data_IF_860596872654
#
_entry.id   IF_860596872654
#
_cell.length_a   1.000
_cell.length_b   1.000
_cell.length_c   1.000
_cell.angle_alpha   90.00
_cell.angle_beta   90.00
_cell.angle_gamma   90.00
#
_symmetry.space_group_name_H-M   'P 1'
#
loop_
_entity.id
_entity.type
_entity.pdbx_description
1 polymer ?
#
# COMPACT_ATOMS: atom_id res chain seq x y z
N UNK A 1 -3.50 -6.17 -24.25
CA UNK A 1 -2.20 -6.26 -24.92
C UNK A 1 -1.96 -7.56 -24.91
N UNK A 2 -0.86 -8.04 -26.12
CA UNK A 2 -0.30 -9.34 -25.49
C UNK A 2 0.66 -9.42 -24.67
N UNK A 3 1.14 -10.28 -24.03
CA UNK A 3 2.23 -10.72 -22.98
C UNK A 3 3.66 -10.53 -23.27
N UNK A 4 3.93 -10.54 -24.58
CA UNK A 4 4.92 -10.06 -25.55
C UNK A 4 5.36 -8.66 -25.97
N UNK A 5 4.20 -7.79 -26.14
CA UNK A 5 3.96 -6.40 -25.40
C UNK A 5 4.20 -6.05 -24.59
N UNK A 6 3.85 -6.59 -23.84
CA UNK A 6 3.77 -5.90 -22.04
C UNK A 6 5.47 -6.15 -21.50
N UNK A 7 5.67 -7.37 -22.08
CA UNK A 7 7.51 -7.31 -21.73
C UNK A 7 8.06 -6.68 -22.19
N UNK A 8 7.96 -5.93 -23.71
CA UNK A 8 8.82 -5.63 -24.46
C UNK A 8 8.94 -4.04 -23.68
N UNK A 9 8.00 -3.60 -23.52
CA UNK A 9 7.49 -2.03 -23.00
C UNK A 9 8.08 -1.80 -21.78
N UNK A 10 7.72 -2.85 -20.28
CA UNK A 10 8.04 -3.11 -19.40
C UNK A 10 10.01 -2.58 -18.60
N UNK A 11 10.35 -4.21 -19.64
CA UNK A 11 12.07 -4.00 -19.76
C UNK A 11 12.38 -2.86 -20.26
N UNK A 12 11.99 -2.21 -21.43
CA UNK A 12 12.39 -0.87 -21.74
C UNK A 12 12.00 0.34 -20.89
N UNK A 13 11.17 0.47 -20.07
CA UNK A 13 10.93 1.17 -19.33
C UNK A 13 12.08 0.68 -18.15
N UNK A 14 12.51 -0.11 -17.26
CA UNK A 14 13.30 -0.70 -16.24
C UNK A 14 15.16 0.05 -17.22
N UNK A 15 15.31 -0.18 -18.39
CA UNK A 15 16.44 -0.05 -19.17
C UNK A 15 16.80 1.95 -18.87
N UNK A 16 15.78 2.23 -18.64
CA UNK A 16 15.59 3.94 -18.26
C UNK A 16 15.56 4.12 -16.75
N UNK A 17 15.97 3.30 -15.72
CA UNK A 17 15.94 3.48 -13.96
C UNK A 17 17.89 3.63 -13.95
N UNK A 18 17.84 4.45 -13.29
CA UNK A 18 19.31 4.65 -12.47
C UNK A 18 19.08 3.31 -11.62
N UNK A 19 20.61 2.85 -11.14
CA UNK A 19 20.78 1.72 -10.27
C UNK A 19 20.04 2.58 -8.79
N UNK A 20 20.63 4.11 -8.58
CA UNK A 20 20.10 4.31 -7.25
C UNK A 20 18.43 4.46 -7.19
N UNK A 21 18.03 4.58 -8.54
CA UNK A 21 16.63 4.54 -8.26
C UNK A 21 15.99 3.20 -7.78
N UNK A 22 16.44 2.22 -8.78
CA UNK A 22 16.47 0.82 -8.36
C UNK A 22 16.30 0.38 -6.63
N UNK A 23 17.94 0.67 -6.44
CA UNK A 23 18.40 0.31 -5.19
C UNK A 23 16.88 0.46 -3.95
N UNK A 24 16.71 2.25 -4.27
CA UNK A 24 15.56 2.88 -3.30
C UNK A 24 14.68 2.15 -3.55
N UNK A 25 13.76 1.93 -4.71
CA UNK A 25 12.70 1.28 -4.60
C UNK A 25 13.07 0.02 -4.07
N UNK A 26 13.85 -0.85 -4.26
CA UNK A 26 13.95 -2.50 -3.66
C UNK A 26 13.95 -2.39 -2.34
N UNK A 27 14.86 -0.86 -1.70
CA UNK A 27 14.89 -0.70 -0.02
C UNK A 27 13.35 -0.21 0.54
N UNK A 28 12.57 -0.15 0.12
CA UNK A 28 11.30 0.18 0.37
C UNK A 28 10.67 -1.52 -0.11
N UNK A 29 10.95 -1.91 -0.91
CA UNK A 29 9.98 -3.20 -1.08
C UNK A 29 10.82 -4.23 0.32
N UNK A 30 12.05 -3.88 0.44
CA UNK A 30 12.59 -5.73 1.24
C UNK A 30 11.99 -4.85 2.87
N UNK A 31 11.59 -3.56 2.91
CA UNK A 31 11.40 -3.19 4.15
C UNK A 31 10.06 -3.27 4.68
N UNK A 32 9.00 -3.22 3.80
CA UNK A 32 8.03 -3.43 3.36
C UNK A 32 7.46 -5.28 4.11
N UNK A 33 7.77 -6.08 3.06
CA UNK A 33 8.45 -7.50 2.95
C UNK A 33 8.69 -7.87 4.68
N UNK A 34 9.78 -6.86 5.02
CA UNK A 34 10.38 -7.73 5.96
C UNK A 34 9.05 -7.53 7.39
N UNK A 35 8.45 -6.04 7.48
CA UNK A 35 7.38 -6.08 8.53
C UNK A 35 6.12 -6.83 8.34
N UNK A 36 5.67 -7.78 7.63
CA UNK A 36 4.92 -8.83 7.04
C UNK A 36 5.07 -9.83 8.11
N UNK A 37 4.22 -10.60 8.47
CA UNK A 37 3.57 -11.48 9.68
C UNK A 37 4.35 -12.57 9.25
N UNK A 38 3.87 -13.05 7.61
CA UNK A 38 3.98 -13.93 7.26
C UNK A 38 5.73 -13.93 6.25
N UNK A 39 6.64 -12.85 6.62
CA UNK A 39 8.09 -12.90 6.84
C UNK A 39 9.04 -13.40 7.77
N UNK A 40 8.06 -12.47 9.30
CA UNK A 40 8.31 -12.99 10.86
C UNK A 40 8.10 -14.07 10.82
N UNK A 41 6.80 -14.53 10.49
CA UNK A 41 6.88 -16.09 10.98
C UNK A 41 7.57 -17.45 10.00
N UNK A 42 8.05 -17.00 8.60
CA UNK A 42 8.95 -18.04 7.64
C UNK A 42 10.65 -17.62 8.72
N UNK A 43 10.62 -19.41 8.94
CA UNK A 43 11.70 -20.41 9.27
C UNK A 43 12.65 -20.43 7.52
N UNK A 44 12.05 -20.19 6.76
CA UNK A 44 12.93 -20.19 5.72
C UNK A 44 12.59 -19.34 4.59
N UNK A 45 13.41 -18.61 3.66
CA UNK A 45 12.98 -17.58 2.60
C UNK A 45 13.99 -18.79 1.65
N UNK A 46 12.78 -17.85 0.32
CA UNK A 46 13.30 -18.71 -0.81
C UNK A 46 13.10 -17.50 -1.80
N UNK A 47 14.26 -17.06 -2.74
CA UNK A 47 14.36 -15.81 -3.04
C UNK A 47 15.18 -15.78 -4.24
N UNK A 48 14.80 -15.33 -5.57
CA UNK A 48 15.60 -14.92 -6.32
C UNK A 48 17.08 -13.95 -6.54
N UNK A 49 17.52 -14.57 -7.19
CA UNK A 49 18.76 -13.56 -7.64
C UNK A 49 18.47 -12.33 -8.05
N UNK A 50 18.10 -11.19 -8.25
CA UNK A 50 18.57 -10.20 -9.08
C UNK A 50 18.96 -10.28 -10.43
N UNK A 51 18.28 -9.86 -11.35
CA UNK A 51 19.30 -9.44 -12.71
C UNK A 51 18.40 -8.58 -13.23
N UNK A 52 19.41 -7.76 -14.60
CA UNK A 52 18.63 -6.82 -15.43
C UNK A 52 18.30 -5.78 -15.24
N UNK A 53 18.39 -5.41 -13.58
CA UNK A 53 17.72 -4.33 -13.17
C UNK A 53 16.33 -4.31 -12.50
N UNK A 54 16.33 -5.85 -12.20
CA UNK A 54 14.71 -6.21 -11.38
C UNK A 54 15.02 -5.24 -9.73
N UNK A 55 13.73 -5.49 -9.17
CA UNK A 55 13.93 -5.11 -7.54
C UNK A 55 14.92 -5.85 -6.80
N UNK A 56 15.66 -5.61 -6.37
CA UNK A 56 16.81 -6.20 -5.87
C UNK A 56 15.77 -6.95 -4.44
N UNK A 57 16.22 -8.27 -3.74
CA UNK A 57 15.73 -8.67 -2.62
C UNK A 57 16.93 -9.10 -1.64
N UNK A 58 18.26 -8.79 -2.02
CA UNK A 58 19.69 -8.58 -1.27
C UNK A 58 19.38 -8.33 0.36
N UNK A 59 18.50 -7.36 0.66
CA UNK A 59 18.58 -6.93 1.42
C UNK A 59 17.51 -7.57 2.86
N UNK A 60 16.52 -8.24 1.65
CA UNK A 60 15.69 -8.95 2.56
C UNK A 60 16.40 -10.89 2.95
N UNK A 61 17.36 -11.14 2.04
CA UNK A 61 18.41 -12.38 2.00
C UNK A 61 19.23 -12.35 3.74
N UNK A 62 19.67 -10.56 3.23
CA UNK A 62 20.60 -10.63 4.82
C UNK A 62 20.22 -10.17 5.86
N UNK A 63 18.62 -9.60 6.40
CA UNK A 63 18.10 -9.79 7.22
C UNK A 63 17.68 -10.90 7.43
N UNK A 64 17.03 -11.97 6.19
CA UNK A 64 16.59 -13.22 6.93
C UNK A 64 18.02 -14.33 7.37
N UNK A 65 19.32 -13.98 6.86
CA UNK A 65 20.45 -14.32 7.54
C UNK A 65 20.55 -13.92 9.25
N UNK A 66 20.57 -12.48 9.58
CA UNK A 66 20.87 -12.29 10.80
C UNK A 66 19.68 -12.83 11.45
N UNK A 67 18.24 -13.12 11.66
CA UNK A 67 17.42 -13.23 11.77
C UNK A 67 17.42 -15.27 12.14
N UNK A 68 18.57 -15.69 11.73
CA UNK A 68 18.71 -16.98 11.72
C UNK A 68 18.11 -17.64 10.58
N UNK A 69 16.85 -17.26 9.53
CA UNK A 69 15.85 -18.30 8.42
C UNK A 69 17.11 -19.09 7.78
N UNK A 70 16.72 -19.79 7.09
CA UNK A 70 17.24 -20.72 6.08
C UNK A 70 17.29 -20.10 4.70
N UNK A 71 17.97 -19.58 3.43
CA UNK A 71 17.77 -18.61 2.64
C UNK A 71 18.51 -20.04 1.26
N UNK A 72 17.47 -20.03 0.93
CA UNK A 72 17.89 -20.59 -0.99
C UNK A 72 17.50 -19.44 -1.79
N UNK A 73 18.36 -19.81 -3.07
CA UNK A 73 18.62 -19.77 -4.06
C UNK A 73 18.30 -20.34 -5.32
N UNK A 74 17.66 -19.72 -6.44
CA UNK A 74 17.45 -20.98 -7.83
C UNK A 74 18.50 -21.22 -8.69
N UNK A 75 18.66 -22.56 -9.30
CA UNK A 75 19.40 -23.25 -9.79
C UNK A 75 18.81 -24.00 -11.44
N UNK A 76 19.47 -23.36 -12.31
CA UNK A 76 18.09 -24.00 -13.66
C UNK A 76 19.29 -25.64 -13.70
N UNK A 77 18.56 -26.24 -13.79
CA UNK A 77 19.29 -27.80 -14.39
C UNK A 77 18.51 -28.38 -15.42
N UNK A 78 19.17 -27.88 -16.47
CA UNK A 78 18.40 -28.54 -17.62
C UNK A 78 16.90 -27.95 -17.81
N UNK A 79 15.79 -28.10 -17.59
CA UNK A 79 14.43 -27.54 -18.04
C UNK A 79 13.88 -27.63 -16.42
N UNK A 80 14.52 -27.59 -15.56
CA UNK A 80 14.36 -27.88 -14.26
C UNK A 80 14.91 -26.89 -13.62
N UNK A 81 14.41 -26.44 -12.43
CA UNK A 81 14.69 -25.46 -11.74
C UNK A 81 14.48 -25.97 -10.26
N UNK A 82 15.84 -26.02 -9.20
CA UNK A 82 15.68 -26.44 -8.17
C UNK A 82 16.21 -25.04 -7.32
N UNK A 83 15.82 -25.31 -5.65
CA UNK A 83 16.75 -24.33 -5.06
C UNK A 83 17.52 -25.09 -4.27
N UNK A 84 18.55 -24.51 -3.85
CA UNK A 84 19.88 -25.06 -2.34
C UNK A 84 20.05 -24.01 -1.90
N UNK A 85 20.19 -24.14 -0.38
CA UNK A 85 20.49 -23.41 0.75
C UNK A 85 22.01 -23.06 0.28
N UNK A 86 21.90 -21.50 0.82
CA UNK A 86 23.23 -20.64 1.02
C UNK A 86 23.40 -19.80 2.10
N UNK A 87 24.61 -19.95 2.74
CA UNK A 87 25.15 -18.95 4.15
C UNK A 87 25.31 -17.72 3.70
N UNK A 88 25.83 -17.44 2.83
CA UNK A 88 26.62 -16.20 2.03
C UNK A 88 26.02 -16.04 0.75
N UNK A 89 26.50 -14.63 0.31
CA UNK A 89 26.62 -14.84 -1.35
C UNK A 89 27.75 -14.98 -2.17
N UNK A 90 28.89 -15.17 -1.36
CA UNK A 90 30.12 -15.81 -1.79
C UNK A 90 29.95 -17.25 -2.46
N UNK A 91 28.83 -17.95 -1.80
CA UNK A 91 28.74 -19.45 -2.32
C UNK A 91 28.35 -19.38 -3.66
N UNK A 92 28.16 -18.52 -4.75
CA UNK A 92 26.86 -18.40 -6.04
C UNK A 92 28.02 -17.49 -6.85
N UNK A 93 28.00 -18.35 -7.82
CA UNK A 93 28.92 -17.60 -9.39
C UNK A 93 27.96 -17.72 -10.79
N UNK A 94 28.54 -16.77 -11.23
CA UNK A 94 27.44 -16.65 -12.34
C UNK A 94 27.09 -17.69 -13.26
N UNK A 95 25.64 -17.63 -13.32
CA UNK A 95 25.34 -18.89 -14.02
C UNK A 95 24.36 -18.52 -14.94
N UNK A 96 23.30 -19.52 -15.23
CA UNK A 96 22.16 -19.13 -16.21
C UNK A 96 21.96 -18.04 -16.56
N UNK A 97 21.73 -17.53 -17.72
CA UNK A 97 21.36 -16.20 -18.01
C UNK A 97 22.57 -15.15 -17.35
N UNK A 98 23.52 -15.40 -16.68
CA UNK A 98 24.32 -14.61 -15.90
C UNK A 98 23.97 -13.77 -14.49
N UNK A 99 22.55 -15.11 -14.39
CA UNK A 99 22.20 -14.97 -12.58
C UNK A 99 23.29 -15.90 -11.83
N UNK A 100 23.42 -15.73 -10.83
CA UNK A 100 24.22 -16.10 -9.47
C UNK A 100 23.71 -17.41 -8.91
N UNK A 101 24.33 -18.38 -9.36
CA UNK A 101 23.88 -19.57 -8.90
C UNK A 101 24.46 -20.30 -7.63
N UNK A 102 24.37 -21.05 -6.81
CA UNK A 102 24.93 -21.56 -5.58
C UNK A 102 26.00 -22.71 -6.20
N UNK A 103 27.11 -22.69 -6.06
CA UNK A 103 28.32 -23.43 -6.88
C UNK A 103 27.71 -24.80 -6.41
N UNK A 104 27.95 -25.01 -4.57
CA UNK A 104 27.69 -26.13 -4.17
C UNK A 104 26.80 -25.78 -2.78
N UNK A 105 25.96 -27.18 -2.68
CA UNK A 105 24.87 -26.44 -1.60
C UNK A 105 23.58 -27.47 -1.22
N UNK A 106 23.06 -27.86 -0.42
CA UNK A 106 21.84 -28.85 0.21
C UNK A 106 20.90 -28.67 -0.83
N UNK A 107 20.14 -29.18 -1.53
CA UNK A 107 18.98 -29.12 -2.74
C UNK A 107 18.28 -28.20 -0.97
N UNK A 108 17.06 -27.91 -1.56
CA UNK A 108 16.15 -27.16 0.02
C UNK A 108 14.99 -27.78 -0.22
N UNK A 109 14.69 -28.24 0.94
CA UNK A 109 13.16 -28.98 0.82
C UNK A 109 12.15 -28.38 1.80
N UNK A 110 12.30 -27.11 2.23
CA UNK A 110 10.75 -26.21 3.04
C UNK A 110 10.11 -26.29 2.40
N UNK A 111 9.37 -26.97 2.53
CA UNK A 111 7.37 -26.90 1.11
C UNK A 111 6.92 -25.25 2.07
N UNK A 112 7.12 -25.15 2.92
CA UNK A 112 6.04 -24.26 3.59
C UNK A 112 7.43 -22.69 3.84
N UNK A 113 8.21 -22.48 3.21
CA UNK A 113 9.10 -21.56 3.13
C UNK A 113 8.31 -20.57 2.33
N UNK A 114 8.66 -19.04 2.95
CA UNK A 114 7.93 -17.99 2.01
C UNK A 114 8.90 -18.04 0.77
N UNK A 115 8.42 -17.97 -0.47
CA UNK A 115 8.92 -17.92 -1.54
C UNK A 115 8.98 -16.26 -2.42
N UNK A 116 9.72 -15.56 -2.59
CA UNK A 116 9.85 -14.05 -3.24
C UNK A 116 9.94 -14.81 -4.31
N UNK A 117 9.34 -14.07 -5.47
CA UNK A 117 8.77 -14.38 -6.90
C UNK A 117 9.24 -13.20 -7.82
N UNK A 118 10.30 -13.15 -8.69
CA UNK A 118 10.25 -12.63 -9.66
C UNK A 118 9.40 -12.29 -10.98
N UNK A 119 9.37 -10.86 -11.52
CA UNK A 119 8.48 -10.99 -12.70
C UNK A 119 8.92 -9.70 -13.62
N UNK A 120 8.30 -9.41 -14.83
CA UNK A 120 8.53 -8.38 -15.98
C UNK A 120 7.50 -7.72 -15.13
N UNK A 121 6.18 -7.95 -15.55
CA UNK A 121 4.87 -7.40 -15.14
C UNK A 121 3.74 -8.03 -14.38
N UNK A 122 3.19 -7.23 -13.54
CA UNK A 122 1.92 -7.51 -12.73
C UNK A 122 0.52 -7.17 -13.07
N UNK A 123 -0.47 -7.33 -12.82
CA UNK A 123 -1.51 -6.26 -12.54
C UNK A 123 -2.12 -6.30 -11.38
N UNK A 124 -3.75 -5.97 -11.17
CA UNK A 124 -4.37 -5.11 -9.77
C UNK A 124 -4.89 -6.90 -9.55
N UNK A 125 -5.17 -8.26 -10.46
CA UNK A 125 -5.35 -9.57 -10.44
C UNK A 125 -4.52 -10.13 -9.70
N UNK A 126 -2.98 -9.46 -9.56
CA UNK A 126 -2.22 -10.50 -9.27
C UNK A 126 -1.36 -11.37 -10.61
N UNK A 127 -2.24 -10.76 -11.86
CA UNK A 127 -1.64 -11.91 -13.01
C UNK A 127 -0.71 -11.61 -12.94
N UNK A 128 0.85 -12.66 -13.53
CA UNK A 128 2.20 -11.80 -13.89
C UNK A 128 2.95 -12.43 -15.45
N UNK A 129 3.47 -11.29 -15.74
CA UNK A 129 3.93 -11.72 -16.98
C UNK A 129 5.38 -12.12 -16.77
N UNK A 130 5.91 -13.31 -16.97
CA UNK A 130 7.64 -13.82 -16.52
C UNK A 130 8.48 -13.95 -17.20
N UNK A 131 9.87 -13.94 -17.68
CA UNK A 131 10.80 -14.08 -18.85
C UNK A 131 10.21 -15.09 -20.16
N UNK A 132 9.34 -16.02 -20.07
CA UNK A 132 8.78 -16.99 -21.21
C UNK A 132 9.02 -18.31 -21.09
N UNK A 133 9.89 -18.31 -19.69
CA UNK A 133 10.56 -20.06 -19.93
C UNK A 133 9.68 -20.58 -18.75
N UNK A 134 8.84 -20.25 -17.83
CA UNK A 134 7.97 -20.97 -16.96
C UNK A 134 8.48 -21.65 -16.16
N UNK A 135 9.61 -20.97 -15.40
CA UNK A 135 10.03 -22.01 -14.14
C UNK A 135 9.42 -22.15 -13.50
N UNK A 136 9.45 -20.89 -12.58
CA UNK A 136 8.47 -20.84 -11.36
C UNK A 136 6.93 -21.30 -11.69
N UNK A 137 6.23 -21.29 -12.29
CA UNK A 137 5.35 -22.11 -12.60
C UNK A 137 5.46 -23.21 -12.51
N UNK A 138 6.19 -24.33 -13.32
CA UNK A 138 6.29 -25.90 -12.78
C UNK A 138 6.96 -26.09 -11.62
N UNK A 139 8.22 -24.75 -11.04
CA UNK A 139 8.10 -25.19 -9.84
C UNK A 139 6.90 -25.28 -8.64
N UNK A 140 6.29 -24.20 -8.68
CA UNK A 140 5.09 -23.99 -8.23
C UNK A 140 4.11 -24.70 -8.34
N UNK A 141 3.86 -25.51 -9.42
CA UNK A 141 3.01 -26.66 -9.58
C UNK A 141 3.17 -28.14 -9.08
N UNK A 142 4.30 -28.20 -8.40
CA UNK A 142 5.01 -29.03 -7.67
C UNK A 142 4.99 -28.96 -6.01
N UNK A 143 4.92 -27.46 -5.56
CA UNK A 143 5.06 -26.86 -4.33
C UNK A 143 4.31 -25.88 -4.15
N UNK A 144 3.53 -26.54 -3.89
CA UNK A 144 2.13 -25.29 -3.83
C UNK A 144 1.81 -24.75 -2.16
N UNK A 145 2.49 -25.11 -1.19
CA UNK A 145 2.66 -24.79 0.33
C UNK A 145 2.84 -24.12 0.52
N UNK A 146 4.00 -22.87 -0.20
CA UNK A 146 4.72 -21.47 -0.17
C UNK A 146 4.03 -20.88 0.10
N UNK A 147 4.20 -19.68 1.09
CA UNK A 147 3.41 -18.39 0.67
C UNK A 147 4.17 -17.47 0.01
N UNK A 148 3.38 -16.81 -0.86
CA UNK A 148 4.37 -16.58 -2.51
C UNK A 148 3.75 -15.00 -2.25
N UNK A 149 5.06 -14.26 -1.98
CA UNK A 149 5.55 -12.79 -2.60
C UNK A 149 5.68 -12.33 -3.78
N UNK A 150 5.10 -11.80 -4.56
CA UNK A 150 6.37 -11.26 -5.79
C UNK A 150 6.52 -9.92 -5.34
N UNK A 151 8.05 -9.29 -5.47
CA UNK A 151 8.61 -8.04 -5.35
C UNK A 151 8.83 -7.23 -6.97
N UNK A 152 7.84 -6.16 -6.84
CA UNK A 152 7.76 -5.40 -8.31
C UNK A 152 8.06 -4.20 -7.88
N UNK A 153 9.19 -3.17 -8.89
CA UNK A 153 8.73 -1.73 -8.94
C UNK A 153 7.64 -1.39 -9.56
N UNK A 154 6.92 -0.02 -9.17
CA UNK A 154 5.82 0.23 -9.31
C UNK A 154 5.43 0.23 -10.78
N UNK A 155 6.25 0.87 -11.24
CA UNK A 155 6.05 1.12 -12.95
C UNK A 155 5.67 -0.69 -13.71
N UNK A 156 5.84 -1.32 -12.93
CA UNK A 156 5.66 -2.82 -13.68
C UNK A 156 4.45 -3.31 -13.18
N UNK A 157 3.28 -2.83 -12.74
CA UNK A 157 1.90 -2.95 -12.60
C UNK A 157 1.23 -2.62 -13.58
N UNK A 158 0.90 -2.88 -14.21
CA UNK A 158 -0.11 -2.60 -15.58
C UNK A 158 -1.42 -2.79 -15.22
N UNK A 159 -2.24 -2.08 -16.16
CA UNK A 159 -3.79 -2.08 -16.46
C UNK A 159 -4.34 -3.88 -15.88
N UNK A 160 -4.03 -4.78 -17.16
CA UNK A 160 -3.98 -6.06 -17.32
C UNK A 160 -3.25 -6.70 -18.08
N UNK A 161 -3.60 -8.21 -17.83
CA UNK A 161 -2.49 -9.04 -18.27
C UNK A 161 -3.02 -10.10 -18.39
N UNK A 162 -3.16 -10.65 -19.58
CA UNK A 162 -3.75 -11.83 -20.30
C UNK A 162 -3.61 -13.03 -19.44
N UNK A 163 -4.66 -13.77 -18.47
CA UNK A 163 -4.26 -14.89 -18.06
C UNK A 163 -4.18 -16.42 -18.95
N UNK A 164 -3.23 -17.13 -18.50
CA UNK A 164 -3.54 -18.29 -19.04
C UNK A 164 -3.81 -19.53 -17.74
N UNK A 165 -4.48 -20.61 -18.00
CA UNK A 165 -4.66 -21.68 -17.37
C UNK A 165 -3.37 -22.09 -16.05
N UNK A 166 -2.26 -21.99 -16.20
CA UNK A 166 -1.46 -22.53 -16.15
C UNK A 166 -0.29 -21.44 -14.94
N UNK A 167 -1.15 -20.33 -15.21
CA UNK A 167 -0.37 -18.87 -14.24
C UNK A 167 -0.32 -19.39 -12.76
N UNK A 168 0.72 -19.14 -12.35
CA UNK A 168 0.35 -19.37 -10.84
C UNK A 168 0.68 -17.96 -10.57
N UNK A 169 -0.32 -17.26 -9.60
CA UNK A 169 -0.46 -16.44 -8.78
C UNK A 169 0.05 -15.58 -7.71
N UNK A 170 1.20 -14.63 -7.12
CA UNK A 170 1.54 -15.12 -5.65
C UNK A 170 0.37 -14.32 -5.57
N UNK A 171 0.50 -14.83 -4.31
CA UNK A 171 -0.41 -14.63 -2.88
C UNK A 171 -0.68 -12.86 -3.12
N UNK A 172 0.55 -11.95 -2.49
CA UNK A 172 0.78 -10.81 -2.92
C UNK A 172 1.86 -9.96 -4.11
N UNK A 173 1.47 -9.21 -4.28
CA UNK A 173 2.62 -8.14 -4.84
C UNK A 173 2.72 -6.99 -4.23
N UNK A 174 4.03 -6.77 -3.92
CA UNK A 174 4.61 -5.55 -3.07
C UNK A 174 5.66 -5.00 -3.87
N UNK A 175 5.04 -3.64 -4.25
CA UNK A 175 5.87 -2.36 -4.42
C UNK A 175 6.05 -1.44 -3.11
N UNK A 176 7.00 -0.24 -3.52
CA UNK A 176 7.53 0.41 -2.75
C UNK A 176 6.20 1.50 -2.46
N UNK A 177 4.77 1.53 -3.39
CA UNK A 177 3.74 2.53 -2.75
C UNK A 177 2.76 1.61 -2.79
N UNK A 178 2.40 0.43 -2.39
CA UNK A 178 1.23 -0.47 -2.12
C UNK A 178 1.82 -2.17 -2.20
N UNK A 179 0.69 -2.47 -1.74
CA UNK A 179 0.27 -4.00 -1.58
C UNK A 179 -0.95 -4.47 -2.24
N UNK A 180 -0.58 -5.54 -3.39
CA UNK A 180 -2.31 -6.00 -4.12
C UNK A 180 -2.10 -7.40 -3.33
N UNK A 181 -3.17 -7.67 -3.48
CA UNK A 181 -3.72 -9.20 -2.66
C UNK A 181 -4.79 -9.09 -2.49
N UNK A 182 -5.46 -10.94 -2.00
CA UNK A 182 -6.78 -11.17 -2.73
C UNK A 182 -7.52 -11.02 -1.30
N UNK A 183 -8.43 -10.65 -1.21
CA UNK A 183 -9.44 -10.11 -0.12
C UNK A 183 -9.09 -9.08 0.56
N UNK A 184 -9.83 -8.74 1.61
CA UNK A 184 -9.36 -7.04 2.33
C UNK A 184 -8.47 -7.28 3.12
N UNK A 185 -7.51 -6.40 3.66
CA UNK A 185 -6.57 -6.59 4.43
C UNK A 185 -7.36 -6.63 6.09
N UNK A 186 -6.23 -7.41 6.63
CA UNK A 186 -6.66 -6.77 8.08
C UNK A 186 -6.00 -5.77 8.85
N UNK A 187 -7.14 -5.56 9.97
CA UNK A 187 -7.13 -4.09 11.03
C UNK A 187 -5.46 -3.87 11.04
N UNK A 188 -4.79 -4.75 11.47
CA UNK A 188 -2.91 -5.14 11.51
C UNK A 188 -2.17 -4.62 10.37
N UNK A 189 -2.35 -5.29 9.42
CA UNK A 189 -2.29 -4.77 7.99
C UNK A 189 -2.17 -3.27 7.49
N UNK A 190 -3.75 -3.08 7.91
CA UNK A 190 -3.72 -1.28 7.46
C UNK A 190 -3.68 -0.60 8.65
N UNK A 191 -2.93 -0.95 9.71
CA UNK A 191 -2.53 -0.39 10.78
C UNK A 191 -0.71 0.06 10.90
N UNK A 192 -0.67 -1.34 10.28
CA UNK A 192 1.37 -1.42 10.02
C UNK A 192 1.53 -0.81 8.92
N UNK A 193 0.69 -0.82 7.67
CA UNK A 193 1.03 0.32 6.33
C UNK A 193 0.57 1.35 6.68
N UNK A 194 -0.34 2.42 7.34
CA UNK A 194 -0.40 3.39 7.93
C UNK A 194 1.16 4.27 8.47
N UNK A 195 1.38 3.54 9.74
CA UNK A 195 2.25 3.70 9.95
C UNK A 195 3.61 3.77 9.10
N UNK A 196 3.94 3.11 8.15
CA UNK A 196 5.05 3.40 7.13
C UNK A 196 4.86 4.64 5.97
N UNK A 197 3.76 4.76 5.80
CA UNK A 197 3.58 6.02 5.07
C UNK A 197 3.95 7.71 5.92
N UNK A 198 3.28 7.36 7.21
CA UNK A 198 4.09 8.27 8.37
C UNK A 198 5.41 9.16 7.99
N UNK A 199 6.61 8.74 8.00
CA UNK A 199 8.01 8.99 7.58
C UNK A 199 8.10 9.98 6.18
N UNK A 200 7.38 8.94 5.27
CA UNK A 200 7.10 9.60 3.50
C UNK A 200 6.45 10.97 3.89
N UNK A 201 5.47 11.37 4.50
CA UNK A 201 4.41 12.10 4.37
C UNK A 201 5.11 13.05 5.15
N UNK A 202 5.72 12.73 6.23
CA UNK A 202 6.37 13.84 7.03
C UNK A 202 7.75 14.73 6.44
N UNK A 203 8.05 13.93 5.43
CA UNK A 203 9.08 14.59 4.57
C UNK A 203 8.58 15.31 3.12
N UNK A 204 7.43 15.29 2.93
CA UNK A 204 6.83 16.08 1.79
C UNK A 204 6.88 17.69 2.09
N UNK A 205 8.01 18.45 1.26
CA UNK A 205 7.53 19.89 1.29
C UNK A 205 6.17 20.40 1.12
N UNK A 206 5.59 21.83 1.42
CA UNK A 206 4.39 22.12 0.72
C UNK A 206 3.84 22.09 -0.32
N UNK A 207 4.65 22.72 -1.20
CA UNK A 207 4.81 22.68 -2.66
C UNK A 207 4.14 21.51 -3.07
N UNK A 208 4.79 20.44 -3.07
CA UNK A 208 4.34 18.85 -2.91
C UNK A 208 3.29 18.61 -2.75
N UNK A 209 2.75 18.74 -1.09
CA UNK A 209 1.35 18.25 -0.62
C UNK A 209 0.33 19.18 -1.12
N UNK A 210 0.81 20.57 -1.91
CA UNK A 210 -0.41 21.49 -2.35
C UNK A 210 -0.82 21.01 -3.56
N UNK A 211 0.18 20.61 -4.74
CA UNK A 211 0.17 19.69 -6.21
C UNK A 211 -0.60 18.87 -5.67
N UNK A 212 -0.54 17.90 -4.79
CA UNK A 212 -0.93 16.91 -4.65
C UNK A 212 -2.79 16.85 -4.52
N UNK A 213 -2.86 17.95 -3.68
CA UNK A 213 -4.46 18.29 -3.10
C UNK A 213 -5.14 18.71 -4.54
N UNK A 214 -4.71 19.34 -5.51
CA UNK A 214 -4.86 20.27 -6.78
C UNK A 214 -5.25 19.14 -7.51
N UNK A 215 -4.34 18.26 -7.86
CA UNK A 215 -4.27 17.02 -8.66
C UNK A 215 -5.94 16.35 -8.08
N UNK A 216 -5.75 15.97 -6.75
CA UNK A 216 -7.02 15.05 -6.40
C UNK A 216 -8.27 16.20 -6.37
N UNK A 217 -8.14 17.01 -6.51
CA UNK A 217 -9.61 18.40 -6.99
C UNK A 217 -9.52 17.67 -8.18
N UNK A 218 -8.84 18.17 -9.00
CA UNK A 218 -9.08 17.59 -10.45
C UNK A 218 -9.70 16.41 -10.90
N UNK A 219 -9.09 15.42 -9.78
CA UNK A 219 -9.33 13.56 -10.71
C UNK A 219 -10.60 13.39 -9.87
N UNK A 220 -11.53 14.03 -8.84
CA UNK A 220 -12.67 13.41 -8.41
C UNK A 220 -13.54 14.50 -9.30
N UNK A 221 -12.94 15.87 -9.96
CA UNK A 221 -14.08 16.02 -10.70
C UNK A 221 -13.99 15.45 -12.53
N UNK A 222 -12.83 14.75 -13.01
CA UNK A 222 -12.75 14.48 -14.15
C UNK A 222 -13.30 12.80 -13.66
N UNK A 223 -13.50 12.09 -13.15
CA UNK A 223 -13.82 10.69 -12.65
C UNK A 223 -15.22 11.15 -12.10
N UNK A 224 -15.90 11.78 -11.57
CA UNK A 224 -17.51 12.42 -11.77
C UNK A 224 -17.98 11.11 -11.79
N UNK A 225 -18.32 10.83 -13.24
CA UNK A 225 -19.21 9.67 -13.50
C UNK A 225 -19.11 8.65 -12.77
N UNK A 226 -17.88 7.80 -12.18
CA UNK A 226 -17.89 6.70 -11.64
C UNK A 226 -17.92 7.04 -10.44
N UNK A 227 -17.86 8.01 -9.62
CA UNK A 227 -18.15 8.31 -8.34
C UNK A 227 -19.87 8.25 -7.50
N UNK A 228 -20.43 8.96 -8.94
CA UNK A 228 -21.96 9.58 -9.06
C UNK A 228 -22.65 7.83 -9.48
N UNK A 229 -22.07 6.90 -10.10
CA UNK A 229 -22.48 5.66 -10.45
C UNK A 229 -22.66 4.47 -8.91
N UNK A 230 -21.03 5.03 -8.61
CA UNK A 230 -21.53 4.17 -7.12
C UNK A 230 -21.93 4.71 -6.00
N UNK A 231 -22.34 6.12 -5.83
CA UNK A 231 -23.06 6.65 -5.09
C UNK A 231 -24.53 5.84 -5.50
N UNK A 232 -24.94 6.28 -6.93
CA UNK A 232 -26.10 5.85 -7.02
C UNK A 232 -26.51 4.21 -6.40
N UNK A 233 -25.89 3.35 -6.60
CA UNK A 233 -26.25 1.98 -5.66
C UNK A 233 -26.20 2.05 -4.33
N UNK A 234 -25.50 3.13 -3.87
CA UNK A 234 -25.70 3.23 -2.41
C UNK A 234 -26.82 3.90 -2.10
N UNK A 235 -27.62 4.71 -2.60
CA UNK A 235 -28.72 5.69 -2.75
C UNK A 235 -29.95 4.83 -2.87
N UNK A 236 -30.20 3.80 -3.48
CA UNK A 236 -30.64 3.08 -4.08
C UNK A 236 -31.08 1.71 -3.28
N UNK A 237 -30.29 1.41 -2.44
CA UNK A 237 -30.33 0.62 -1.69
C UNK A 237 -30.81 0.76 -0.14
N UNK A 238 -30.33 2.21 0.14
CA UNK A 238 -30.77 2.78 1.22
C UNK A 238 -32.45 2.98 1.06
N UNK A 239 -32.71 3.86 0.17
CA UNK A 239 -33.86 3.88 -0.01
C UNK A 239 -34.96 2.68 0.29
N UNK A 240 -34.47 1.31 -1.21
CA UNK A 240 -35.04 0.17 -0.81
C UNK A 240 -35.01 -0.41 0.82
N UNK A 241 -34.30 -0.06 1.83
CA UNK A 241 -34.11 -0.30 3.39
C UNK A 241 -34.81 0.43 4.29
N UNK A 242 -35.62 1.22 3.46
CA UNK A 242 -36.55 2.40 4.32
C UNK A 242 -35.76 3.28 5.20
N UNK A 243 -34.84 3.38 4.75
CA UNK A 243 -33.53 4.93 5.49
C UNK A 243 -34.82 5.88 5.51
N UNK A 244 -34.41 6.87 6.52
CA UNK A 244 -34.92 8.11 6.57
C UNK A 244 -34.51 8.83 5.34
N UNK A 245 -35.83 10.01 4.85
CA UNK A 245 -35.24 10.65 3.66
C UNK A 245 -33.99 12.03 3.96
N UNK A 246 -34.13 12.29 4.85
CA UNK A 246 -32.52 13.37 5.88
C UNK A 246 -31.53 12.40 5.60
N UNK A 247 -31.16 11.26 6.05
CA UNK A 247 -30.32 10.12 5.95
C UNK A 247 -29.81 10.35 4.55
N UNK A 248 -30.88 9.72 3.61
CA UNK A 248 -31.15 10.00 2.08
C UNK A 248 -30.59 11.10 1.28
N UNK A 249 -30.71 12.33 2.04
CA UNK A 249 -30.36 13.74 1.17
C UNK A 249 -28.55 13.86 1.60
N UNK A 250 -28.38 12.91 2.78
CA UNK A 250 -26.99 13.34 3.44
C UNK A 250 -26.33 12.34 2.55
N UNK A 251 -26.55 11.14 2.30
CA UNK A 251 -25.71 10.39 1.43
C UNK A 251 -25.62 10.57 0.30
N UNK A 252 -26.17 11.06 -0.85
CA UNK A 252 -26.96 11.17 -2.17
C UNK A 252 -25.84 12.56 -2.56
N UNK A 253 -25.05 12.12 -3.65
CA UNK A 253 -23.77 13.17 -4.78
C UNK A 253 -24.82 13.63 -5.10
N UNK A 254 -24.22 14.58 -5.67
CA UNK A 254 -24.53 15.06 -7.11
C UNK A 254 -23.46 15.92 -7.79
N UNK A 255 -23.65 16.33 -8.83
CA UNK A 255 -22.16 16.93 -9.22
C UNK A 255 -21.70 18.20 -8.41
N UNK A 256 -22.63 19.01 -7.86
CA UNK A 256 -22.41 20.36 -7.20
C UNK A 256 -21.40 19.47 -5.59
N UNK A 257 -22.10 18.42 -5.51
CA UNK A 257 -21.46 18.05 -4.35
C UNK A 257 -19.61 17.64 -4.11
N UNK A 258 -19.52 16.76 -5.88
CA UNK A 258 -18.66 16.42 -5.92
C UNK A 258 -17.47 17.66 -6.10
N UNK A 259 -17.95 18.80 -7.02
CA UNK A 259 -17.21 20.05 -6.79
C UNK A 259 -17.20 20.62 -5.97
N UNK A 260 -17.91 20.76 -5.15
CA UNK A 260 -17.50 21.19 -3.42
C UNK A 260 -16.63 20.66 -3.09
N UNK A 261 -16.42 19.31 -2.83
CA UNK A 261 -15.28 18.43 -2.65
C UNK A 261 -13.88 19.00 -3.33
N UNK A 262 -13.78 19.25 -4.50
CA UNK A 262 -13.14 19.28 -5.42
C UNK A 262 -12.44 20.90 -4.85
N UNK A 263 -13.34 21.76 -5.00
CA UNK A 263 -12.59 22.75 -4.52
C UNK A 263 -12.55 23.05 -2.88
N UNK A 264 -13.48 22.56 -1.91
CA UNK A 264 -12.34 21.91 -0.59
C UNK A 264 -10.91 21.72 -0.12
N UNK A 265 -11.10 20.86 -1.36
CA UNK A 265 -8.91 20.54 -1.64
C UNK A 265 -8.39 21.52 -2.26
N UNK A 266 -9.20 22.16 -2.93
CA UNK A 266 -8.06 23.48 -3.32
C UNK A 266 -7.71 24.48 -2.54
N UNK A 267 -9.09 24.57 -1.79
CA UNK A 267 -8.80 25.69 -0.53
C UNK A 267 -7.89 25.26 0.44
N UNK A 268 -7.82 24.11 0.41
CA UNK A 268 -6.62 23.78 1.89
C UNK A 268 -5.20 23.92 1.50
N UNK A 269 -5.22 23.38 -0.16
CA UNK A 269 -3.59 23.79 -0.75
C UNK A 269 -3.08 25.02 -0.92
N UNK A 270 -4.63 26.01 -1.26
CA UNK A 270 -4.48 27.08 -0.31
C UNK A 270 -3.74 28.07 0.95
N UNK A 271 -4.34 27.25 1.81
CA UNK A 271 -3.82 27.16 3.15
C UNK A 271 -2.33 27.36 3.64
N UNK A 272 -2.07 28.09 4.73
CA UNK A 272 -0.23 28.06 4.70
C UNK A 272 -0.46 26.73 5.72
N UNK A 273 0.82 25.98 5.26
CA UNK A 273 1.24 24.92 5.56
C UNK A 273 1.41 25.06 7.18
N UNK A 274 1.14 24.57 8.52
CA UNK A 274 1.37 24.11 9.79
C UNK A 274 2.50 23.78 10.01
N UNK A 275 2.82 22.57 9.52
CA UNK A 275 4.45 21.53 10.02
C UNK A 275 5.36 22.29 9.29
N UNK A 276 6.37 22.32 10.18
CA UNK A 276 7.57 23.02 10.49
C UNK A 276 7.41 24.24 11.14
N UNK A 277 6.60 24.65 11.30
CA UNK A 277 6.31 26.11 12.16
C UNK A 277 7.33 26.29 13.80
N UNK A 278 7.76 26.93 13.90
CA UNK A 278 8.79 27.27 15.39
C UNK A 278 7.89 28.22 16.24
N UNK A 279 7.07 27.60 16.93
CA UNK A 279 6.53 28.75 17.83
C UNK A 279 7.22 29.31 19.15
N UNK A 280 8.49 28.98 19.39
CA UNK A 280 9.25 29.40 20.24
C UNK A 280 10.69 28.68 20.52
N UNK A 281 11.88 29.53 20.93
CA UNK A 281 13.27 29.46 20.73
C UNK A 281 13.95 30.08 21.81
N UNK A 282 14.51 29.00 23.12
CA UNK A 282 15.44 30.27 24.08
C UNK A 282 16.99 29.26 24.36
N UNK A 283 17.90 30.26 24.31
CA UNK A 283 19.15 29.66 25.01
C UNK A 283 19.24 29.67 26.12
N UNK A 284 19.74 28.72 26.74
CA UNK A 284 19.90 28.37 28.21
C UNK A 284 20.97 28.53 28.60
N UNK A 285 21.37 29.29 29.88
CA UNK A 285 22.50 29.40 30.68
C UNK A 285 23.83 28.49 30.44
N UNK A 286 23.33 27.06 30.24
CA UNK A 286 24.55 26.23 29.87
C UNK A 286 24.88 26.78 27.97
N UNK A 287 24.40 27.26 27.18
CA UNK A 287 24.35 27.17 25.62
C UNK A 287 23.48 26.37 25.12
N UNK A 288 22.82 25.72 25.31
CA UNK A 288 21.47 24.71 24.97
C UNK A 288 20.55 26.15 24.68
N UNK A 289 19.84 25.08 22.41
CA UNK A 289 18.94 26.16 22.39
C UNK A 289 17.66 25.04 22.67
N UNK A 290 16.74 25.20 23.24
CA UNK A 290 15.23 24.59 23.66
C UNK A 290 14.53 25.44 22.65
N UNK A 291 13.94 24.80 21.52
CA UNK A 291 12.73 25.23 21.34
C UNK A 291 11.25 24.26 20.57
N UNK A 292 9.98 25.01 20.44
CA UNK A 292 9.13 24.70 20.11
C UNK A 292 8.42 24.39 18.79
N UNK A 293 8.32 23.16 17.84
CA UNK A 293 8.15 22.86 16.92
C UNK A 293 6.84 22.38 16.48
N UNK A 294 6.18 22.99 15.19
CA UNK A 294 4.66 21.92 14.84
C UNK A 294 5.26 20.95 13.77
N UNK A 295 4.91 19.37 14.69
CA UNK A 295 5.08 18.48 13.72
C UNK A 295 3.23 17.51 13.56
N UNK A 296 3.63 16.63 12.48
CA UNK A 296 2.42 15.88 12.91
C UNK A 296 1.75 14.93 13.39
N UNK A 297 0.89 14.71 13.99
CA UNK A 297 0.37 13.34 15.02
C UNK A 297 1.19 12.16 14.62
N UNK A 298 1.05 11.65 13.22
CA UNK A 298 1.15 10.56 12.58
C UNK A 298 0.00 9.81 11.81
N UNK A 299 -0.54 9.04 12.52
CA UNK A 299 -1.94 8.13 12.20
C UNK A 299 -2.86 9.21 12.64
N UNK A 300 -4.28 9.32 11.94
CA UNK A 300 -5.02 9.78 11.72
C UNK A 300 -6.12 8.78 11.47
N UNK A 301 -7.19 8.23 12.57
CA UNK A 301 -8.31 7.32 12.54
C UNK A 301 -8.99 8.61 12.48
N UNK A 302 -10.49 8.20 11.59
CA UNK A 302 -11.71 9.49 11.15
C UNK A 302 -12.71 8.28 11.39
N UNK A 303 -13.50 8.25 12.49
CA UNK A 303 -15.03 7.65 12.42
C UNK A 303 -16.41 8.30 11.81
N UNK A 304 -16.45 7.97 10.37
CA UNK A 304 -17.61 8.84 10.08
C UNK A 304 -19.05 8.31 9.63
N UNK A 305 -20.31 8.89 9.63
CA UNK A 305 -21.83 8.47 9.41
C UNK A 305 -21.35 8.47 7.80
N UNK A 306 -22.98 8.27 7.22
CA UNK A 306 -23.29 8.39 6.18
C UNK A 306 -23.34 9.70 5.55
N UNK A 307 -22.18 10.37 4.96
CA UNK A 307 -21.86 11.61 3.95
C UNK A 307 -20.33 11.35 3.18
N UNK A 308 -20.49 10.89 2.28
CA UNK A 308 -19.57 10.54 1.20
C UNK A 308 -18.62 11.20 1.45
N UNK A 309 -18.86 12.73 0.96
CA UNK A 309 -18.20 13.81 1.41
C UNK A 309 -17.30 14.22 2.16
N UNK A 310 -17.61 13.51 3.35
CA UNK A 310 -16.33 13.66 4.61
C UNK A 310 -15.06 13.28 4.28
N UNK A 311 -14.89 11.95 2.88
CA UNK A 311 -14.19 11.28 2.92
C UNK A 311 -12.89 12.09 2.11
N UNK A 312 -13.30 13.13 1.24
CA UNK A 312 -12.21 13.91 0.90
C UNK A 312 -11.56 14.98 1.59
N UNK A 313 -13.08 15.67 2.10
CA UNK A 313 -12.49 16.58 3.11
C UNK A 313 -11.56 15.91 4.49
N UNK A 314 -11.51 14.81 4.80
CA UNK A 314 -10.69 14.42 5.72
C UNK A 314 -9.45 13.82 5.35
N UNK A 315 -9.48 13.48 3.99
CA UNK A 315 -7.73 13.06 3.24
C UNK A 315 -7.59 14.58 3.27
N UNK A 316 -8.02 15.54 2.86
CA UNK A 316 -7.28 16.71 2.28
C UNK A 316 -6.57 17.22 3.62
N UNK A 317 -7.56 17.46 4.51
CA UNK A 317 -6.55 17.93 6.04
C UNK A 317 -5.82 17.25 6.61
N UNK A 318 -5.52 15.64 6.97
CA UNK A 318 -4.85 15.12 6.98
C UNK A 318 -3.72 15.38 6.33
N UNK A 319 -3.81 15.13 5.33
CA UNK A 319 -2.73 15.18 3.91
C UNK A 319 -1.89 16.47 4.37
N UNK A 320 -2.58 17.79 4.02
CA UNK A 320 -1.73 18.86 4.01
C UNK A 320 -0.78 18.96 5.13
N UNK A 321 -1.43 18.19 6.26
CA UNK A 321 -1.11 18.38 7.37
C UNK A 321 0.31 17.15 8.20
N UNK A 322 0.10 16.59 6.71
CA UNK A 322 1.43 15.69 6.97
C UNK A 322 1.16 13.97 7.54
N UNK A 323 -0.04 13.85 7.84
CA UNK A 323 -0.47 12.90 8.16
C UNK A 323 -0.64 12.08 7.61
N UNK A 324 -0.89 10.32 8.04
CA UNK A 324 -1.41 9.53 7.44
C UNK A 324 -2.69 9.08 7.86
N UNK A 325 -4.07 8.75 6.96
CA UNK A 325 -5.12 8.25 7.62
C UNK A 325 -5.93 7.39 7.21
N UNK A 326 -6.49 6.50 8.15
CA UNK A 326 -7.43 5.33 7.80
C UNK A 326 -8.72 5.98 8.28
N UNK A 327 -9.51 5.57 7.52
CA UNK A 327 -10.90 5.90 6.96
C UNK A 327 -11.81 4.84 7.41
N UNK A 328 -12.93 5.29 8.36
CA UNK A 328 -14.29 4.22 8.66
C UNK A 328 -15.45 4.79 8.52
N UNK A 329 -15.90 5.30 7.25
CA UNK A 329 -17.33 5.37 7.18
C UNK A 329 -18.36 4.67 7.52
N UNK A 330 -19.54 5.47 7.23
CA UNK A 330 -20.96 4.28 7.51
C UNK A 330 -21.56 3.44 6.57
N UNK A 331 -21.63 2.34 6.64
CA UNK A 331 -21.78 0.90 6.31
C UNK A 331 -23.09 1.32 4.63
N UNK A 332 -23.34 2.23 4.80
CA UNK A 332 -24.66 3.21 3.91
C UNK A 332 -23.63 3.55 2.77
N UNK A 333 -22.71 3.95 2.70
CA UNK A 333 -21.97 4.91 1.55
C UNK A 333 -20.68 3.99 1.62
N UNK A 334 -20.62 2.45 1.43
CA UNK A 334 -19.62 1.84 1.19
C UNK A 334 -18.93 2.08 -0.28
N UNK A 335 -19.82 2.14 -0.76
CA UNK A 335 -19.41 1.91 -2.96
C UNK A 335 -19.38 3.39 -2.94
N UNK A 336 -19.81 4.50 -2.34
CA UNK A 336 -19.64 5.97 -2.84
C UNK A 336 -17.84 6.23 -2.20
N UNK A 337 -17.50 5.70 -1.00
CA UNK A 337 -16.33 6.30 -0.14
C UNK A 337 -15.44 4.97 -0.60
N UNK A 338 -15.36 4.20 -1.16
CA UNK A 338 -14.50 3.11 -2.12
C UNK A 338 -14.28 3.91 -3.35
N UNK A 339 -15.33 4.35 -4.00
CA UNK A 339 -14.87 5.33 -5.47
C UNK A 339 -13.94 6.34 -4.96
N UNK A 340 -14.70 7.19 -4.08
CA UNK A 340 -13.83 8.46 -3.63
C UNK A 340 -12.14 8.02 -3.69
N UNK A 341 -11.85 7.07 -2.32
CA UNK A 341 -10.63 6.52 -1.94
C UNK A 341 -10.07 6.41 -2.94
N UNK A 342 -10.47 5.36 -3.99
CA UNK A 342 -9.25 4.96 -4.81
C UNK A 342 -9.06 6.08 -6.04
N UNK A 343 -9.92 7.11 -6.30
CA UNK A 343 -9.89 7.99 -7.22
C UNK A 343 -8.58 8.90 -6.71
N UNK A 344 -8.52 8.98 -4.83
CA UNK A 344 -7.35 9.43 -4.29
C UNK A 344 -6.23 8.66 -4.34
N UNK A 345 -6.30 7.39 -3.81
CA UNK A 345 -4.99 6.77 -3.95
C UNK A 345 -4.59 6.97 -5.34
N UNK A 346 -5.43 6.54 -6.67
CA UNK A 346 -4.77 6.78 -7.56
C UNK A 346 -3.53 7.85 -7.92
N UNK A 347 -4.23 9.10 -7.35
CA UNK A 347 -3.35 10.58 -8.01
C UNK A 347 -2.52 10.43 -6.43
N UNK A 348 -2.38 9.71 -5.35
CA UNK A 348 -1.01 9.54 -4.74
C UNK A 348 -0.30 9.00 -5.42
N UNK A 349 -0.31 7.74 -5.94
CA UNK A 349 0.37 6.95 -7.04
C UNK A 349 1.12 7.99 -7.50
N UNK A 350 0.25 8.15 -8.60
CA UNK A 350 0.80 9.17 -10.07
C UNK A 350 1.46 10.77 -9.09
N UNK A 351 1.59 10.48 -7.98
CA UNK A 351 2.38 11.58 -7.47
C UNK A 351 3.40 10.72 -6.71
N UNK A 352 4.03 9.37 -6.96
CA UNK A 352 5.20 8.36 -6.04
C UNK A 352 4.94 8.69 -4.35
N UNK A 353 3.59 8.84 -4.23
CA UNK A 353 3.57 8.71 -3.06
C UNK A 353 2.31 7.22 -2.60
N UNK A 354 2.44 6.42 -1.41
CA UNK A 354 2.44 5.35 -0.98
C UNK A 354 0.38 5.36 -1.28
N UNK A 355 -0.35 4.51 -1.72
CA UNK A 355 -1.66 4.41 -1.47
C UNK A 355 -2.29 4.40 -0.41
N UNK A 356 -1.24 3.56 0.37
CA UNK A 356 -1.87 3.38 1.83
C UNK A 356 -1.46 4.61 3.31
N UNK A 357 -1.12 5.74 2.43
CA UNK A 357 -1.43 6.98 3.24
C UNK A 357 -2.92 7.26 3.24
N UNK A 358 -3.00 7.18 2.39
CA UNK A 358 -5.41 6.90 2.83
C UNK A 358 -5.27 5.55 2.23
N UNK A 359 -6.36 4.96 3.72
CA UNK A 359 -6.76 3.74 3.57
C UNK A 359 -8.42 3.72 4.20
N UNK A 360 -9.42 2.80 3.79
CA UNK A 360 -10.75 3.06 3.70
C UNK A 360 -11.10 1.35 4.65
N UNK A 361 -11.15 1.23 6.10
CA UNK A 361 -12.17 -0.17 6.30
C UNK A 361 -13.23 -0.06 5.84
N UNK A 362 -13.08 -1.60 4.85
CA UNK A 362 -14.21 -1.41 3.77
C UNK A 362 -14.90 -2.44 4.52
N UNK A 363 -14.71 -3.00 5.98
CA UNK A 363 -15.62 -4.03 6.47
C UNK A 363 -17.08 -3.25 7.03
N UNK A 364 -18.28 -3.67 6.82
CA UNK A 364 -19.60 -3.54 7.50
C UNK A 364 -19.88 -4.31 8.76
N UNK A 365 -19.35 -4.71 9.37
CA UNK A 365 -19.05 -5.66 10.76
C UNK A 365 -18.78 -4.14 11.68
N UNK A 366 -19.76 -4.36 13.01
CA UNK A 366 -19.45 -3.94 13.70
C UNK A 366 -17.94 -4.38 14.80
N UNK A 367 -17.65 -5.45 15.05
CA UNK A 367 -16.74 -6.20 15.44
C UNK A 367 -15.29 -5.14 15.06
N UNK A 368 -15.40 -4.98 13.55
CA UNK A 368 -13.62 -4.27 12.80
C UNK A 368 -14.18 -3.02 13.75
N UNK A 369 -15.22 -1.98 13.50
CA UNK A 369 -15.18 -1.23 13.97
C UNK A 369 -14.41 -0.80 15.09
N UNK A 370 -15.36 -1.69 16.17
CA UNK A 370 -14.60 -1.83 17.78
C UNK A 370 -13.33 -2.13 17.82
N UNK A 371 -12.67 -3.13 17.12
CA UNK A 371 -11.29 -3.91 17.11
C UNK A 371 -10.73 -2.00 16.61
N UNK A 372 -10.91 -1.57 15.34
CA UNK A 372 -10.19 0.31 15.30
C UNK A 372 -10.08 0.79 16.30
N UNK A 373 -11.35 1.46 16.96
CA UNK A 373 -11.11 1.90 18.15
C UNK A 373 -10.15 1.71 19.25
N UNK A 374 -9.57 0.36 19.13
CA UNK A 374 -8.66 -0.30 20.20
C UNK A 374 -6.99 -0.26 19.44
N UNK A 375 -7.03 0.01 18.04
CA UNK A 375 -5.68 0.25 17.38
C UNK A 375 -4.64 1.15 17.95
N UNK A 376 -4.39 0.86 19.29
CA UNK A 376 -3.29 2.47 19.65
C UNK A 376 -2.09 2.07 19.05
N UNK A 377 -1.78 0.50 18.82
CA UNK A 377 -0.44 0.63 18.76
C UNK A 377 -0.16 1.48 17.38
N UNK A 378 -1.00 1.44 16.24
CA UNK A 378 -0.83 2.17 14.73
C UNK A 378 -1.65 3.61 14.71
N UNK A 379 -2.32 3.83 15.57
CA UNK A 379 -3.42 5.06 15.20
C UNK A 379 -3.11 6.12 16.50
N UNK A 380 -2.68 6.97 16.03
CA UNK A 380 -2.37 8.44 17.19
C UNK A 380 -3.17 9.13 17.69
N UNK A 381 -4.31 9.63 17.02
CA UNK A 381 -6.00 9.87 17.44
C UNK A 381 -7.46 9.28 16.46
N UNK A 382 -7.69 9.26 17.27
CA UNK A 382 -9.30 9.10 16.34
C UNK A 382 -10.25 10.20 16.88
N UNK A 383 -10.68 10.52 15.69
CA UNK A 383 -11.47 11.65 15.39
C UNK A 383 -13.29 11.16 14.86
N UNK A 384 -13.98 11.11 15.72
CA UNK A 384 -15.58 10.61 15.71
C UNK A 384 -16.17 11.86 15.06
N UNK A 385 -16.68 11.91 13.16
CA UNK A 385 -17.69 12.86 12.76
C UNK A 385 -19.30 12.55 12.58
N UNK A 386 -19.80 12.92 13.53
CA UNK A 386 -21.37 12.29 13.35
C UNK A 386 -22.66 12.55 14.89
N UNK A 387 -23.16 11.81 14.77
CA UNK A 387 -24.22 11.87 15.87
C UNK A 387 -23.54 12.01 16.97
N UNK A 388 -24.06 12.53 18.17
CA UNK A 388 -23.50 12.82 20.04
C UNK A 388 -23.42 11.06 19.75
N UNK A 389 -24.46 10.29 19.48
CA UNK A 389 -24.41 8.56 19.67
C UNK A 389 -22.85 8.14 19.42
N UNK A 390 -22.45 8.35 18.08
CA UNK A 390 -21.81 7.93 17.50
C UNK A 390 -20.53 8.58 18.46
N UNK A 391 -20.10 9.91 18.55
CA UNK A 391 -19.30 10.39 19.49
C UNK A 391 -19.09 9.81 20.91
N UNK A 392 -20.09 9.42 22.06
CA UNK A 392 -19.74 8.87 22.54
C UNK A 392 -19.80 7.52 22.46
N UNK A 393 -20.01 6.93 22.12
CA UNK A 393 -19.38 5.25 21.60
C UNK A 393 -17.93 5.53 21.05
N UNK A 394 -17.51 6.04 20.57
CA UNK A 394 -15.95 6.05 20.26
C UNK A 394 -15.66 6.37 21.90
N UNK A 395 -15.91 7.63 22.01
CA UNK A 395 -15.05 7.89 23.41
C UNK A 395 -15.31 6.72 24.55
N UNK A 396 -15.97 6.08 24.36
CA UNK A 396 -16.40 5.12 25.71
C UNK A 396 -15.67 3.80 25.47
N UNK A 397 -15.26 3.65 23.98
CA UNK A 397 -14.86 2.34 23.55
C UNK A 397 -13.36 2.14 22.75
N UNK A 398 -12.78 3.51 23.04
CA UNK A 398 -11.09 3.61 22.11
C UNK A 398 -10.42 3.54 23.08
N UNK A 399 -9.35 3.31 22.85
CA UNK A 399 -7.89 2.96 23.50
C UNK A 399 -6.94 3.68 22.93
N UNK A 400 -7.33 4.94 21.79
CA UNK A 400 -6.59 5.56 21.07
C UNK A 400 -7.50 6.86 21.67
N UNK A 401 -6.41 7.62 21.88
CA UNK A 401 -6.75 9.43 21.90
C UNK A 401 -7.93 10.01 21.21
N UNK A 402 -8.61 10.47 21.96
CA UNK A 402 -10.00 11.16 21.09
C UNK A 402 -10.22 12.48 20.94
#
# INVERSE_FOLDING_TARGET
>A
MEKEQIRKEILAKRRGLTAEDIQRESHAICQRIQSMEVFQQAEALYAYMDCKGEASVRELMEEAFRQGKRVAVPKVEGREMKFYYIQSFEECEPGYFGIPEPVTGREASDEDALMIMPGVAFDGRRHRVGYGKGFYDRYLSRHRKHATIAAALDFQIVDEIPADEYDILPQKVVTGLRTISEGMLSLEEIGSQAQEAKPLLQQLDTARKNRVLTMAAQALTDRETEILDANRADVEKAVASGMNPGLVDRLTLTEARIRGMAEGLIQLAALEDPIGEVLSMKKRPNGLLIGQKRVPLGVVGIIYESRPNVTADAFGLCFKTGNAVILKGGSDAIRSNQAIVRVLQDVLLACGIPAFALQLIGSTDRKVTTAFMRLNQYVDVLIPRGSGRLIKAVVENSTIPV
#
